data_IF_766150722884
#
_entry.id   IF_766150722884
#
_cell.length_a   1.000
_cell.length_b   1.000
_cell.length_c   1.000
_cell.angle_alpha   90.00
_cell.angle_beta   90.00
_cell.angle_gamma   90.00
#
_symmetry.space_group_name_H-M   'P 1'
#
loop_
_entity.id
_entity.type
_entity.pdbx_description
1 polymer ?
#
# COMPACT_ATOMS: atom_id res chain seq x y z
N UNK A 1 52.24 -58.19 -6.38
CA UNK A 1 51.43 -56.78 -6.40
C UNK A 1 49.73 -56.42 -6.81
N UNK A 2 49.46 -56.04 -5.18
CA UNK A 2 48.50 -55.88 -4.76
C UNK A 2 46.67 -55.13 -5.43
N UNK A 3 45.87 -55.76 -5.07
CA UNK A 3 44.60 -55.74 -5.17
C UNK A 3 44.00 -54.41 -4.61
N UNK A 4 43.12 -53.75 -5.30
CA UNK A 4 42.42 -52.77 -4.94
C UNK A 4 40.92 -52.93 -4.78
N UNK A 5 40.17 -53.13 -4.29
CA UNK A 5 38.84 -53.23 -3.90
C UNK A 5 38.58 -51.58 -3.79
N UNK A 6 37.46 -51.03 -4.79
CA UNK A 6 35.99 -50.80 -4.40
C UNK A 6 35.94 -49.99 -4.12
N UNK A 7 35.17 -48.83 -4.32
CA UNK A 7 33.94 -48.01 -3.68
C UNK A 7 32.81 -47.37 -4.62
N UNK A 8 31.89 -47.77 -4.85
CA UNK A 8 30.83 -47.23 -5.26
C UNK A 8 29.76 -46.16 -4.83
N UNK A 9 30.38 -45.28 -4.74
CA UNK A 9 29.55 -43.54 -4.19
C UNK A 9 28.39 -43.52 -4.95
N UNK A 10 27.69 -44.35 -4.12
CA UNK A 10 25.89 -43.89 -4.49
C UNK A 10 25.80 -42.55 -3.61
N UNK A 11 26.02 -41.08 -4.89
CA UNK A 11 24.72 -39.97 -4.14
C UNK A 11 23.69 -40.01 -4.28
N UNK A 12 23.07 -40.03 -2.63
CA UNK A 12 22.00 -39.60 -2.66
C UNK A 12 21.59 -38.20 -2.75
N UNK A 13 21.05 -37.67 -3.90
CA UNK A 13 20.73 -36.58 -4.02
C UNK A 13 19.08 -36.31 -3.04
N UNK A 14 19.64 -35.75 -2.18
CA UNK A 14 18.46 -35.41 -1.18
C UNK A 14 17.80 -34.04 -1.84
N UNK A 15 16.41 -34.55 -2.28
CA UNK A 15 15.73 -33.42 -3.29
C UNK A 15 15.35 -32.36 -1.92
N UNK A 16 15.46 -31.69 -1.27
CA UNK A 16 14.97 -30.75 -0.18
C UNK A 16 13.92 -29.58 -0.68
N UNK A 17 12.90 -30.18 -1.02
CA UNK A 17 11.48 -29.70 -1.33
C UNK A 17 11.46 -28.28 0.19
N UNK A 18 12.31 -27.56 -0.46
CA UNK A 18 11.64 -26.12 0.32
C UNK A 18 10.05 -25.55 -0.05
N UNK A 19 9.31 -26.21 1.19
CA UNK A 19 8.08 -25.72 0.80
C UNK A 19 8.30 -24.50 1.24
N UNK A 20 8.36 -23.52 0.88
CA UNK A 20 8.31 -22.04 0.87
C UNK A 20 6.67 -21.69 1.47
N UNK A 21 6.80 -21.23 3.13
CA UNK A 21 5.92 -20.82 3.54
C UNK A 21 5.14 -19.16 2.85
N UNK A 22 4.49 -19.38 2.09
CA UNK A 22 3.58 -18.48 1.60
C UNK A 22 3.26 -17.20 2.17
N UNK A 23 4.62 -16.53 3.07
CA UNK A 23 4.13 -15.53 3.57
C UNK A 23 2.93 -14.32 2.65
N UNK A 24 1.37 -14.07 2.92
CA UNK A 24 1.10 -13.47 2.48
C UNK A 24 1.97 -11.73 1.71
N UNK A 25 1.96 -11.00 0.99
CA UNK A 25 2.56 -10.09 0.53
C UNK A 25 2.09 -9.44 1.24
N UNK A 26 2.89 -8.14 1.83
CA UNK A 26 2.21 -6.96 2.57
C UNK A 26 1.19 -6.29 1.72
N UNK A 27 0.36 -5.32 1.89
CA UNK A 27 -0.17 -3.98 0.81
C UNK A 27 0.56 -2.70 1.89
N UNK A 28 0.34 -1.66 1.28
CA UNK A 28 0.89 -0.42 1.61
C UNK A 28 -0.62 0.52 1.59
N UNK A 29 -0.88 1.49 2.38
CA UNK A 29 -2.20 2.33 2.01
C UNK A 29 -1.42 3.84 2.78
N UNK A 30 -1.66 4.62 1.27
CA UNK A 30 -1.13 5.77 0.96
C UNK A 30 -2.31 7.03 1.44
N UNK A 31 -2.53 8.34 1.82
CA UNK A 31 -3.35 9.07 1.55
C UNK A 31 -3.36 9.93 -0.11
N UNK A 32 -3.98 10.89 -0.51
CA UNK A 32 -3.93 11.63 -1.06
C UNK A 32 -2.47 12.79 -1.28
N UNK A 33 -2.05 13.25 -2.24
CA UNK A 33 -1.00 14.11 -2.16
C UNK A 33 -1.41 15.68 -1.81
N UNK A 34 -0.71 16.57 -1.16
CA UNK A 34 -0.99 17.62 -0.97
C UNK A 34 -2.04 18.70 -1.81
N UNK A 35 -2.94 18.67 -0.96
CA UNK A 35 -4.09 19.61 -2.01
C UNK A 35 -4.45 20.64 -1.17
N UNK A 36 -4.38 21.66 -2.06
CA UNK A 36 -5.04 23.45 -1.91
C UNK A 36 -6.04 23.42 -0.75
N UNK A 37 -5.91 24.14 -0.24
CA UNK A 37 -6.65 25.23 0.77
C UNK A 37 -7.95 25.47 0.51
N UNK A 38 -9.04 25.13 1.43
CA UNK A 38 -10.19 26.26 1.30
C UNK A 38 -10.91 24.95 -0.39
N UNK A 39 -10.67 23.39 -0.04
CA UNK A 39 -11.41 22.42 -0.95
C UNK A 39 -11.28 23.07 -2.49
N UNK A 40 -10.09 23.75 -2.80
CA UNK A 40 -10.23 23.81 -4.09
C UNK A 40 -9.54 22.47 -5.12
N UNK A 41 -9.58 22.21 -6.29
CA UNK A 41 -9.59 20.77 -6.98
C UNK A 41 -8.18 20.89 -7.53
N UNK A 42 -7.73 19.60 -7.11
CA UNK A 42 -6.47 19.32 -7.94
C UNK A 42 -5.31 19.12 -6.35
N UNK A 43 -4.39 18.95 -7.32
CA UNK A 43 -2.76 18.75 -6.22
C UNK A 43 -2.27 20.32 -6.44
N UNK A 44 -2.07 20.58 -5.27
CA UNK A 44 -0.80 21.66 -5.19
C UNK A 44 0.56 21.34 -6.09
N UNK A 45 1.23 22.40 -6.35
CA UNK A 45 2.89 22.12 -6.76
C UNK A 45 3.60 20.83 -6.14
N UNK A 46 3.67 21.44 -4.68
CA UNK A 46 4.40 20.25 -3.83
C UNK A 46 3.20 19.14 -4.28
N UNK A 47 2.14 18.56 -4.08
CA UNK A 47 1.65 17.30 -4.31
C UNK A 47 1.47 16.81 -5.56
N UNK A 48 1.87 17.45 -6.29
CA UNK A 48 2.29 17.34 -8.13
C UNK A 48 3.66 16.23 -7.77
N UNK A 49 4.40 17.26 -7.14
CA UNK A 49 6.20 17.18 -6.57
C UNK A 49 6.35 15.12 -6.36
N UNK A 50 5.23 15.41 -5.46
CA UNK A 50 5.22 13.95 -4.23
C UNK A 50 4.79 12.55 -5.18
N UNK A 51 3.54 13.45 -6.10
CA UNK A 51 2.67 12.56 -7.31
C UNK A 51 4.18 12.02 -8.34
N UNK A 52 4.18 12.68 -8.60
CA UNK A 52 5.00 12.56 -9.53
C UNK A 52 6.44 12.28 -10.20
N UNK A 53 7.10 12.34 -8.77
CA UNK A 53 8.73 12.14 -8.06
C UNK A 53 8.36 11.20 -6.98
N UNK A 54 8.15 11.25 -6.13
CA UNK A 54 8.16 10.66 -5.06
C UNK A 54 7.67 9.81 -4.87
N UNK A 55 6.49 9.36 -4.88
CA UNK A 55 5.80 7.68 -5.46
C UNK A 55 6.19 6.92 -5.66
N UNK A 56 6.56 7.12 -7.05
CA UNK A 56 7.47 6.53 -8.09
C UNK A 56 8.63 6.06 -7.79
N UNK A 57 9.53 6.59 -7.09
CA UNK A 57 11.15 6.69 -6.92
C UNK A 57 10.93 5.23 -5.56
N UNK A 58 9.58 5.97 -4.45
CA UNK A 58 9.44 4.84 -3.33
C UNK A 58 9.14 3.32 -3.66
N UNK A 59 7.84 3.32 -4.36
CA UNK A 59 7.53 2.03 -4.29
C UNK A 59 7.77 1.32 -5.92
N UNK A 60 8.75 1.94 -6.42
CA UNK A 60 9.62 1.38 -7.58
C UNK A 60 10.32 -0.28 -6.56
N UNK A 61 10.55 0.30 -5.71
CA UNK A 61 10.96 -1.25 -4.94
C UNK A 61 10.30 -2.07 -4.25
N UNK A 62 9.04 -1.55 -3.81
CA UNK A 62 8.21 -2.01 -3.26
C UNK A 62 7.27 -3.62 -4.04
N UNK A 63 7.86 -3.74 -5.32
CA UNK A 63 7.08 -4.98 -6.19
C UNK A 63 5.48 -4.94 -6.01
N UNK A 64 4.85 -3.53 -6.07
CA UNK A 64 3.61 -3.18 -6.50
C UNK A 64 2.97 -3.84 -7.82
N UNK A 65 2.29 -4.70 -7.59
CA UNK A 65 1.11 -5.18 -8.89
C UNK A 65 0.01 -4.92 -8.84
N UNK A 66 -0.64 -4.29 -7.61
CA UNK A 66 -2.27 -3.89 -7.57
C UNK A 66 -2.33 -2.49 -6.92
N UNK A 67 -3.37 -1.14 -7.49
CA UNK A 67 -3.41 -0.19 -7.08
C UNK A 67 -4.72 -0.61 -7.13
N UNK A 68 -5.28 0.29 -5.85
CA UNK A 68 -6.78 0.31 -5.61
C UNK A 68 -6.73 1.83 -5.25
N UNK A 69 -7.78 2.69 -5.32
CA UNK A 69 -8.37 4.06 -5.53
C UNK A 69 -9.90 4.13 -5.21
N UNK A 70 -10.05 5.33 -4.45
CA UNK A 70 -11.34 5.57 -4.16
C UNK A 70 -12.25 6.11 -5.92
N UNK A 71 -13.17 5.42 -5.73
CA UNK A 71 -14.73 6.43 -6.60
C UNK A 71 -15.37 7.47 -6.27
N UNK A 72 -15.66 8.54 -6.44
CA UNK A 72 -16.70 9.12 -6.12
C UNK A 72 -17.98 8.10 -6.26
N UNK A 73 -18.78 8.01 -4.88
CA UNK A 73 -20.17 7.52 -5.31
C UNK A 73 -21.46 8.30 -6.21
N UNK A 74 -22.30 8.00 -6.42
CA UNK A 74 -23.77 8.58 -6.81
C UNK A 74 -24.21 9.57 -6.01
N UNK A 75 -24.11 10.11 -5.01
CA UNK A 75 -24.51 10.96 -4.26
C UNK A 75 -23.30 11.94 -3.77
N UNK A 76 -22.42 11.68 -3.94
CA UNK A 76 -21.92 13.11 -3.94
C UNK A 76 -21.57 13.65 -3.17
N UNK A 77 -21.16 12.83 -2.27
CA UNK A 77 -20.35 13.23 -0.06
C UNK A 77 -19.39 14.88 -0.96
N UNK A 78 -20.00 15.81 -0.54
CA UNK A 78 -19.21 17.07 -1.08
C UNK A 78 -17.73 16.94 0.45
N UNK A 79 -17.28 15.69 0.80
CA UNK A 79 -16.62 16.09 1.76
C UNK A 79 -15.56 15.13 0.96
N UNK A 80 -15.79 13.72 -0.40
CA UNK A 80 -14.49 12.99 -0.55
C UNK A 80 -13.97 13.59 -1.92
N UNK A 81 -12.58 13.63 -2.26
CA UNK A 81 -11.66 14.06 -2.75
C UNK A 81 -10.92 13.06 -3.60
N UNK A 82 -12.06 11.67 -3.64
CA UNK A 82 -10.99 10.90 -4.95
C UNK A 82 -10.50 11.02 -5.86
N UNK A 83 -10.88 12.23 -6.76
CA UNK A 83 -10.18 12.69 -7.73
C UNK A 83 -8.08 12.76 -7.23
N UNK A 84 -8.21 13.23 -6.29
CA UNK A 84 -6.80 13.63 -5.62
C UNK A 84 -6.53 12.20 -5.70
N UNK A 85 -6.78 11.55 -4.72
CA UNK A 85 -6.57 10.24 -4.85
C UNK A 85 -6.03 9.82 -5.88
N UNK A 86 -6.65 9.51 -7.26
CA UNK A 86 -6.41 9.28 -8.54
C UNK A 86 -5.39 9.39 -9.11
N UNK A 87 -5.11 11.23 -8.72
CA UNK A 87 -4.39 11.89 -9.59
C UNK A 87 -2.68 11.76 -8.77
N UNK A 88 -3.09 11.44 -7.52
CA UNK A 88 -1.71 11.07 -6.39
C UNK A 88 -1.43 9.70 -7.37
N UNK A 89 -2.00 8.81 -7.30
CA UNK A 89 -1.77 7.44 -7.99
C UNK A 89 -1.32 7.31 -9.43
N UNK A 90 -1.80 8.32 -10.32
CA UNK A 90 -1.50 7.91 -11.65
C UNK A 90 -0.24 7.74 -12.67
N UNK A 91 0.77 9.05 -11.62
CA UNK A 91 2.29 8.71 -11.99
C UNK A 91 3.01 7.58 -11.63
N UNK A 92 2.75 6.89 -10.78
CA UNK A 92 2.93 5.51 -10.31
C UNK A 92 2.61 4.44 -10.77
N UNK A 93 1.06 4.17 -11.11
CA UNK A 93 0.35 3.27 -11.82
C UNK A 93 0.90 3.07 -13.48
N UNK A 94 1.45 4.33 -14.44
CA UNK A 94 1.70 4.63 -15.43
C UNK A 94 3.26 4.40 -15.47
N UNK A 95 3.72 4.71 -14.22
CA UNK A 95 5.36 3.76 -14.46
C UNK A 95 5.76 2.36 -14.59
N UNK A 96 4.82 2.34 -13.55
CA UNK A 96 4.26 0.18 -13.42
C UNK A 96 3.71 -0.62 -14.64
N UNK A 97 2.96 0.12 -15.46
CA UNK A 97 2.45 -0.44 -16.08
C UNK A 97 1.16 -0.98 -15.94
N UNK A 98 0.33 -0.44 -15.02
CA UNK A 98 -0.91 -0.77 -14.32
C UNK A 98 -1.93 0.38 -14.29
N UNK A 99 -3.30 -0.78 -14.08
CA UNK A 99 -3.98 -0.08 -13.81
C UNK A 99 -5.05 0.40 -12.97
N UNK A 100 -5.64 1.27 -12.37
CA UNK A 100 -6.21 1.22 -10.90
C UNK A 100 -7.31 0.95 -11.10
N UNK A 101 -7.43 0.23 -10.09
CA UNK A 101 -8.83 -0.69 -9.71
C UNK A 101 -9.25 0.24 -8.44
N UNK A 102 -10.72 0.61 -9.00
CA UNK A 102 -11.50 1.32 -7.80
C UNK A 102 -13.19 0.94 -7.13
N UNK A 103 -13.15 1.55 -6.12
CA UNK A 103 -13.88 0.90 -4.48
C UNK A 103 -14.97 2.20 -4.66
N UNK A 104 -15.99 2.22 -4.47
CA UNK A 104 -17.17 3.40 -3.55
C UNK A 104 -16.49 3.46 -2.62
N UNK A 105 -17.26 5.18 -2.35
CA UNK A 105 -17.11 5.58 -0.84
C UNK A 105 -18.71 5.74 -0.65
N UNK A 106 -18.70 6.13 0.94
CA UNK A 106 -19.75 6.21 1.96
C UNK A 106 -20.28 4.79 1.77
N UNK A 107 -21.67 5.57 2.76
CA UNK A 107 -23.04 4.54 2.87
C UNK A 107 -23.84 3.08 2.07
N UNK A 108 -23.74 4.02 0.85
CA UNK A 108 -24.53 3.17 -0.06
C UNK A 108 -23.06 2.13 -0.97
N UNK A 109 -21.51 2.28 -0.59
CA UNK A 109 -20.91 1.42 -1.32
C UNK A 109 -21.16 -0.04 -0.49
N UNK A 110 -20.22 -0.75 -1.44
CA UNK A 110 -19.82 -2.00 -0.77
C UNK A 110 -18.97 -1.90 -0.12
N UNK A 111 -19.42 -1.97 1.57
CA UNK A 111 -17.84 -1.60 2.46
C UNK A 111 -17.05 -3.05 2.24
N UNK A 112 -17.02 -4.01 1.87
CA UNK A 112 -16.30 -4.99 2.05
C UNK A 112 -14.88 -5.03 0.43
N UNK A 113 -15.53 -3.97 -0.49
CA UNK A 113 -15.09 -4.27 -1.93
C UNK A 113 -13.91 -3.49 -1.55
N UNK A 114 -13.04 -2.65 -0.42
CA UNK A 114 -11.57 -2.88 -0.25
C UNK A 114 -10.81 -4.22 -0.11
N UNK A 115 -11.46 -4.65 1.04
CA UNK A 115 -10.44 -6.04 1.48
C UNK A 115 -10.98 -6.79 0.62
N UNK A 116 -11.86 -7.20 -0.17
CA UNK A 116 -12.14 -8.28 -0.84
C UNK A 116 -11.36 -8.27 -2.34
N UNK A 117 -11.20 -7.08 -2.69
CA UNK A 117 -9.86 -6.59 -4.29
C UNK A 117 -8.68 -7.00 -3.77
N UNK A 118 -7.97 -6.60 -2.64
CA UNK A 118 -6.98 -6.65 -1.68
C UNK A 118 -6.61 -8.16 -1.66
N UNK A 119 -7.76 -8.61 -0.82
CA UNK A 119 -7.51 -10.31 -0.44
C UNK A 119 -7.63 -10.89 -2.20
N UNK A 120 -8.30 -10.85 -2.71
CA UNK A 120 -8.66 -11.65 -3.73
C UNK A 120 -7.11 -11.74 -4.87
N UNK A 121 -6.43 -10.24 -4.86
CA UNK A 121 -5.19 -10.17 -5.56
C UNK A 121 -3.88 -11.22 -4.57
N UNK A 122 -4.11 -10.51 -3.29
CA UNK A 122 -3.14 -11.22 -2.57
C UNK A 122 -3.09 -12.60 -2.24
N UNK A 123 -4.40 -12.70 -2.27
CA UNK A 123 -4.48 -15.00 -2.66
C UNK A 123 -3.45 -15.12 -4.11
N UNK A 124 -3.59 -14.32 -5.02
CA UNK A 124 -3.06 -15.21 -6.78
C UNK A 124 -1.96 -14.53 -7.22
N UNK A 125 -1.39 -13.45 -6.05
CA UNK A 125 -0.20 -12.73 -6.21
C UNK A 125 0.75 -13.10 -5.35
N UNK A 126 2.30 -12.65 -5.30
CA UNK A 126 3.30 -12.74 -5.05
C UNK A 126 3.37 -11.08 -4.76
N UNK A 127 2.89 -10.55 -5.64
CA UNK A 127 3.45 -9.12 -5.56
C UNK A 127 2.69 -8.12 -4.32
N UNK A 128 3.02 -7.38 -3.97
CA UNK A 128 2.04 -6.26 -3.26
C UNK A 128 1.32 -5.50 -3.51
N UNK A 129 0.22 -4.97 -2.76
CA UNK A 129 -1.12 -3.95 -3.34
C UNK A 129 -0.65 -2.49 -2.25
N UNK A 130 -0.78 -1.16 -3.62
CA UNK A 130 -1.17 -0.14 -2.59
C UNK A 130 -2.32 0.29 -2.70
N UNK A 131 -3.11 0.22 -1.98
CA UNK A 131 -4.18 1.43 -1.71
C UNK A 131 -3.25 3.33 -1.70
N UNK A 132 -4.64 3.65 -2.24
CA UNK A 132 -4.30 5.61 -1.97
C UNK A 132 -5.79 5.76 -1.95
N UNK A 133 -5.77 7.03 -0.86
CA UNK A 133 -7.34 7.17 -0.48
C UNK A 133 -7.18 8.22 0.01
N UNK A 134 -8.80 9.09 0.32
CA UNK A 134 -9.07 10.07 0.43
C UNK A 134 -8.50 10.45 1.91
N UNK A 135 -7.54 11.65 2.23
CA UNK A 135 -7.09 11.90 3.35
C UNK A 135 -8.41 12.06 4.64
N UNK A 136 -9.39 12.58 4.00
CA UNK A 136 -10.27 12.68 4.90
C UNK A 136 -11.45 11.64 5.61
N UNK A 137 -11.34 10.69 4.89
CA UNK A 137 -12.07 9.05 4.47
C UNK A 137 -11.15 7.93 5.23
N UNK A 138 -10.61 8.10 5.93
CA UNK A 138 -9.16 7.11 5.80
C UNK A 138 -9.33 5.80 7.55
N UNK A 139 -10.45 6.52 8.13
CA UNK A 139 -10.89 5.87 9.03
C UNK A 139 -12.00 4.51 8.26
N UNK A 140 -12.74 5.14 7.65
CA UNK A 140 -13.98 4.52 7.26
C UNK A 140 -13.09 3.36 6.04
N UNK A 141 -12.23 3.97 5.61
CA UNK A 141 -10.85 3.10 4.76
C UNK A 141 -10.47 1.98 5.60
N UNK A 142 -10.02 1.73 6.85
CA UNK A 142 -9.52 1.08 7.57
C UNK A 142 -9.95 0.49 8.16
N UNK A 143 -11.39 0.53 8.57
CA UNK A 143 -12.57 0.01 8.70
C UNK A 143 -12.92 -0.99 7.52
N UNK A 144 -13.26 -0.86 6.52
CA UNK A 144 -13.79 -1.44 5.62
C UNK A 144 -12.27 -2.29 4.48
N UNK A 145 -11.15 -2.04 5.06
CA UNK A 145 -10.12 -2.80 4.78
C UNK A 145 -9.63 -4.04 5.86
N UNK A 146 -10.88 -4.02 6.58
CA UNK A 146 -9.75 -4.68 8.11
C UNK A 146 -9.10 -4.52 8.80
N UNK A 147 -8.36 -3.50 8.48
CA UNK A 147 -7.47 -3.35 9.62
C UNK A 147 -7.53 -3.31 10.88
N UNK A 148 -6.81 -4.03 11.10
CA UNK A 148 -6.98 -4.52 12.83
C UNK A 148 -5.78 -3.13 13.46
N UNK A 149 -5.82 -2.28 14.35
CA UNK A 149 -5.16 -1.68 15.06
C UNK A 149 -3.97 -1.87 16.12
N UNK A 150 -3.21 -3.02 15.76
CA UNK A 150 -1.77 -3.29 16.73
C UNK A 150 -1.54 -2.16 17.48
N UNK A 151 -2.03 -1.11 17.92
CA UNK A 151 -1.88 -0.17 18.86
C UNK A 151 -1.08 1.00 18.26
N UNK A 152 -0.98 1.07 16.66
CA UNK A 152 -0.91 3.00 16.65
C UNK A 152 -1.60 3.14 16.40
N UNK A 153 -1.43 4.61 17.03
CA UNK A 153 -2.52 5.74 16.98
C UNK A 153 -3.05 6.31 15.87
N UNK A 154 -4.34 6.19 15.40
CA UNK A 154 -4.87 6.50 14.30
C UNK A 154 -4.60 7.42 13.53
N UNK A 155 -4.55 8.47 14.75
CA UNK A 155 -4.67 10.08 14.22
C UNK A 155 -3.50 10.61 13.63
N UNK A 156 -2.71 9.60 13.16
CA UNK A 156 -1.31 9.61 12.44
C UNK A 156 -1.82 9.22 10.72
N UNK A 157 -2.62 8.85 10.56
CA UNK A 157 -2.96 7.69 9.00
C UNK A 157 -4.27 8.90 8.52
N UNK A 158 -3.51 9.46 7.53
CA UNK A 158 -4.59 10.82 7.33
C UNK A 158 -4.19 12.24 7.17
N UNK A 159 -3.69 12.05 8.31
CA UNK A 159 -3.30 13.44 8.83
C UNK A 159 -1.85 14.11 8.55
N UNK A 160 -0.77 13.69 7.35
CA UNK A 160 0.27 13.71 6.29
C UNK A 160 0.54 12.79 5.39
N UNK A 161 0.12 13.78 4.06
CA UNK A 161 0.63 13.27 2.61
C UNK A 161 1.97 11.89 2.30
N UNK A 162 2.86 12.27 3.56
CA UNK A 162 3.93 11.60 3.34
C UNK A 162 3.96 10.49 4.09
N UNK A 163 3.09 10.35 4.69
CA UNK A 163 2.59 8.34 5.74
C UNK A 163 2.29 7.60 4.79
N UNK A 164 3.32 6.40 4.99
CA UNK A 164 3.46 5.10 4.39
C UNK A 164 2.73 3.87 5.56
N UNK A 165 1.56 3.79 5.37
CA UNK A 165 0.92 2.37 6.64
C UNK A 165 1.28 1.22 6.20
N UNK A 166 2.20 0.42 6.42
CA UNK A 166 1.78 -0.62 6.02
C UNK A 166 1.23 -2.07 7.06
N UNK A 167 0.97 -2.70 6.00
CA UNK A 167 -0.17 -3.86 6.59
C UNK A 167 0.27 -5.39 5.92
N UNK A 168 -0.15 -6.09 7.05
CA UNK A 168 0.20 -7.68 7.04
C UNK A 168 -0.91 -8.45 7.59
N UNK A 169 -0.99 -8.99 7.01
CA UNK A 169 -2.58 -9.92 7.39
C UNK A 169 -3.38 -9.36 7.73
N UNK A 170 -3.72 -7.99 7.67
CA UNK A 170 -4.81 -7.39 8.56
C UNK A 170 -3.97 -6.38 9.46
N UNK A 171 -2.76 -6.71 9.92
CA UNK A 171 -2.60 -6.15 11.00
C UNK A 171 -1.76 -4.67 10.55
N UNK A 172 -1.84 -3.38 10.98
CA UNK A 172 -0.58 -2.75 11.05
C UNK A 172 0.47 -2.86 11.20
N UNK A 173 1.75 -2.93 10.60
CA UNK A 173 3.06 -3.78 10.85
C UNK A 173 3.93 -2.52 11.10
N UNK A 174 3.63 -1.27 11.05
CA UNK A 174 4.18 -0.02 10.63
C UNK A 174 4.18 0.91 10.06
N UNK A 175 4.63 2.20 10.00
CA UNK A 175 3.98 3.34 9.69
C UNK A 175 5.57 4.03 9.24
N UNK A 176 5.91 5.03 8.16
CA UNK A 176 7.02 5.21 8.01
C UNK A 176 7.16 6.81 7.15
N UNK A 177 7.42 7.75 7.22
CA UNK A 177 7.40 8.55 6.38
C UNK A 177 7.77 7.85 4.79
N UNK A 178 7.43 8.81 3.56
CA UNK A 178 8.19 8.42 2.21
C UNK A 178 9.77 9.52 2.29
N UNK A 179 10.14 9.89 3.17
CA UNK A 179 11.04 10.34 3.14
C UNK A 179 11.68 11.22 1.54
N UNK A 180 10.70 12.24 1.28
CA UNK A 180 10.77 12.85 0.10
C UNK A 180 11.65 14.33 0.16
N UNK A 181 12.76 14.48 -0.24
CA UNK A 181 13.47 15.22 0.16
C UNK A 181 13.22 16.63 -0.40
N UNK A 182 13.00 17.18 0.71
CA UNK A 182 12.52 18.95 0.83
C UNK A 182 11.29 19.35 0.30
N UNK A 183 10.40 17.85 0.55
CA UNK A 183 8.70 18.24 0.73
C UNK A 183 8.07 17.60 1.66
N UNK A 184 8.54 16.81 2.77
CA UNK A 184 7.85 15.87 3.73
C UNK A 184 7.72 16.92 4.83
N UNK A 185 6.49 17.15 5.67
CA UNK A 185 6.27 17.63 7.01
C UNK A 185 7.21 16.46 8.05
N UNK A 186 6.90 17.34 9.20
CA UNK A 186 7.14 16.79 10.46
C UNK A 186 6.38 15.44 10.85
N UNK A 187 6.42 14.44 10.08
CA UNK A 187 5.75 13.03 10.97
C UNK A 187 6.35 12.73 11.67
N UNK A 188 5.61 12.85 12.61
CA UNK A 188 5.99 12.11 13.76
C UNK A 188 5.85 10.81 14.03
N UNK A 189 7.44 10.23 14.13
CA UNK A 189 7.70 8.86 14.14
C UNK A 189 7.15 8.71 15.94
N UNK A 190 6.73 6.95 15.40
CA UNK A 190 6.15 6.51 16.91
C UNK A 190 7.00 6.68 17.64
N UNK A 191 6.58 7.09 18.79
CA UNK A 191 7.46 7.01 20.27
C UNK A 191 6.82 5.74 20.66
N UNK A 192 8.46 4.88 20.12
CA UNK A 192 8.14 3.42 20.74
C UNK A 192 8.41 3.41 22.55
N UNK A 193 7.52 2.64 23.03
CA UNK A 193 7.64 3.31 24.65
C UNK A 193 9.13 3.08 25.07
N UNK A 194 9.26 3.95 25.88
CA UNK A 194 9.84 3.88 27.43
C UNK A 194 9.40 2.77 27.97
#
# INVERSE_FOLDING_TARGET
MPSFVGSLFVFVCLAATAIAATKTPPYYIITNAETPSLNRPGLTPVGKQRAESCIPEVFSQLNIGFILSCKVDKDGEEGLKCPVAVQTATPLAQALGLNITFCGTGEESNDDCVHDKIHAFLKSSNQSALVVWDNTDMDSLLENADVNDAGIDDDTVGTHPDVILTVVSGARVGQISMNCTGIDGPAQLPSLGQ
#
